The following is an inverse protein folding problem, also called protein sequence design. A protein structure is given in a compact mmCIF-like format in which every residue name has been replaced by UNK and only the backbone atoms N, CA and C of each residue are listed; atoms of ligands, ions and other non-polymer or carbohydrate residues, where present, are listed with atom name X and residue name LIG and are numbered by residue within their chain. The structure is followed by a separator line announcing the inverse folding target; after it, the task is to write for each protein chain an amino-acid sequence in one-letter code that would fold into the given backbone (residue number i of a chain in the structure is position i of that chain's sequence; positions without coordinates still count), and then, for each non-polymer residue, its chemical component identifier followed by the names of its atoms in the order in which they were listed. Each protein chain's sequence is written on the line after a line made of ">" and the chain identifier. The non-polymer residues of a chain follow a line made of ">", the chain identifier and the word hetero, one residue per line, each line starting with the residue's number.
data_IF_878191959769
#
_entry.id   IF_878191959769
#
_cell.length_a   1.000
_cell.length_b   1.000
_cell.length_c   1.000
_cell.angle_alpha   90.00
_cell.angle_beta   90.00
_cell.angle_gamma   90.00
#
_symmetry.space_group_name_H-M   'P 1'
#
loop_
_entity.id
_entity.type
_entity.pdbx_description
1 polymer ?
#
# COMPACT_ATOMS: atom_id res chain seq x y z
N UNK A 1 19.91 4.41 -5.66
CA UNK A 1 19.47 4.87 -4.64
C UNK A 1 18.02 5.52 -5.22
N UNK A 2 17.02 5.57 -4.31
CA UNK A 2 16.06 6.61 -5.16
C UNK A 2 15.71 7.77 -6.11
N UNK A 3 16.80 8.65 -5.03
CA UNK A 3 17.29 9.89 -5.97
C UNK A 3 18.24 9.59 -7.61
N UNK A 4 17.94 8.56 -7.29
CA UNK A 4 18.80 7.93 -9.13
C UNK A 4 17.65 7.90 -10.01
N UNK A 5 16.55 8.01 -9.92
CA UNK A 5 15.16 7.86 -10.21
C UNK A 5 14.04 8.94 -10.32
N UNK A 6 14.18 9.30 -9.29
CA UNK A 6 13.13 10.71 -8.81
C UNK A 6 13.92 11.86 -8.81
N UNK A 7 13.69 12.74 -9.65
CA UNK A 7 14.27 14.66 -9.98
C UNK A 7 14.02 14.99 -8.36
N UNK A 8 14.90 15.77 -8.14
CA UNK A 8 14.93 16.78 -7.24
C UNK A 8 14.36 16.28 -5.22
N UNK A 9 14.97 14.57 -4.81
CA UNK A 9 14.66 14.41 -4.03
C UNK A 9 16.11 14.23 -3.41
N UNK A 10 15.93 14.56 -2.26
CA UNK A 10 17.11 14.54 -0.95
C UNK A 10 17.04 13.12 -0.20
N UNK A 11 18.23 12.29 -0.01
CA UNK A 11 18.22 11.37 0.33
C UNK A 11 18.72 11.37 1.95
N UNK A 12 17.61 11.08 2.95
CA UNK A 12 17.65 10.93 4.12
C UNK A 12 17.80 9.56 5.17
N UNK A 13 18.87 9.45 5.55
CA UNK A 13 18.33 7.81 6.38
C UNK A 13 17.94 7.83 7.66
N UNK A 14 17.05 7.05 7.82
CA UNK A 14 16.39 6.79 8.92
C UNK A 14 17.09 7.05 10.33
N UNK A 15 16.58 7.30 11.51
CA UNK A 15 16.91 7.63 12.78
C UNK A 15 17.66 6.38 13.67
N UNK A 16 16.87 4.93 13.26
CA UNK A 16 16.79 3.73 13.67
C UNK A 16 18.18 3.06 13.84
N UNK A 17 19.07 3.10 12.58
CA UNK A 17 19.97 2.48 11.61
C UNK A 17 21.24 3.38 12.51
N UNK A 18 20.42 5.05 12.39
CA UNK A 18 21.57 5.60 13.44
C UNK A 18 22.07 5.54 14.59
N UNK A 19 20.77 5.33 15.16
CA UNK A 19 20.70 4.78 16.73
C UNK A 19 21.53 3.46 16.96
N UNK A 20 21.18 2.50 16.06
CA UNK A 20 21.93 1.15 15.91
C UNK A 20 23.49 1.13 15.90
N UNK A 21 23.96 1.84 14.85
CA UNK A 21 25.48 2.19 14.90
C UNK A 21 25.80 3.16 15.83
N UNK A 22 25.25 3.73 16.41
CA UNK A 22 25.89 4.64 17.26
C UNK A 22 25.95 4.29 18.55
N UNK A 23 24.97 2.74 18.59
CA UNK A 23 25.58 2.00 20.22
C UNK A 23 26.45 0.93 19.62
N UNK A 24 26.53 0.77 18.92
CA UNK A 24 27.54 -0.14 18.26
C UNK A 24 29.19 0.59 18.56
N UNK A 25 29.11 1.49 18.08
CA UNK A 25 30.19 2.39 17.93
C UNK A 25 30.55 2.93 19.52
N UNK A 26 29.67 2.85 20.56
CA UNK A 26 29.71 2.98 22.04
C UNK A 26 29.68 1.69 23.06
N UNK A 27 30.22 0.83 22.28
CA UNK A 27 30.40 -0.80 22.95
C UNK A 27 31.52 -0.16 24.17
N UNK A 28 30.75 -0.66 25.17
CA UNK A 28 31.59 -0.62 26.09
C UNK A 28 31.87 0.43 27.15
N UNK A 29 31.13 1.98 26.23
CA UNK A 29 31.17 2.90 27.09
C UNK A 29 29.75 3.56 27.21
N UNK A 30 29.31 3.70 28.38
CA UNK A 30 27.63 4.33 28.71
C UNK A 30 27.14 5.25 28.19
N UNK A 31 26.60 5.47 27.79
CA UNK A 31 25.82 6.88 27.56
C UNK A 31 26.33 7.87 26.09
N UNK A 32 27.61 7.21 25.62
CA UNK A 32 28.53 7.58 24.47
C UNK A 32 27.61 7.88 23.50
N UNK A 33 26.94 6.62 22.94
CA UNK A 33 25.62 6.76 21.84
C UNK A 33 25.17 7.92 21.76
N UNK A 34 24.15 8.62 22.66
CA UNK A 34 23.75 9.81 22.51
C UNK A 34 24.29 10.91 22.07
N UNK A 35 25.73 10.98 22.22
CA UNK A 35 26.96 12.09 21.88
C UNK A 35 26.58 11.93 20.51
N UNK A 36 27.93 10.72 20.54
CA UNK A 36 27.74 10.12 18.90
C UNK A 36 26.35 10.51 17.83
N UNK A 37 25.51 10.43 18.68
CA UNK A 37 23.97 10.46 18.06
C UNK A 37 23.48 11.98 17.68
N UNK A 38 24.31 13.11 18.37
CA UNK A 38 24.09 14.45 18.29
C UNK A 38 24.91 15.13 17.11
N UNK A 39 26.50 14.43 17.49
CA UNK A 39 27.41 14.81 16.70
C UNK A 39 27.06 14.64 15.01
N UNK A 40 26.75 13.44 14.86
CA UNK A 40 25.97 12.75 13.48
C UNK A 40 25.29 13.55 12.81
N UNK A 41 23.76 13.31 13.67
CA UNK A 41 22.92 14.88 13.14
C UNK A 41 23.34 16.21 12.86
N UNK A 42 24.24 16.78 14.09
CA UNK A 42 24.95 18.05 13.85
C UNK A 42 25.53 17.87 12.32
N UNK A 43 25.97 16.86 11.95
CA UNK A 43 27.31 17.02 10.86
C UNK A 43 28.69 17.27 11.34
N UNK A 44 29.17 17.24 12.59
CA UNK A 44 30.23 17.12 13.19
C UNK A 44 31.21 15.83 12.65
N UNK A 45 31.78 15.83 11.44
CA UNK A 45 32.13 14.82 11.16
C UNK A 45 33.73 14.66 11.61
N UNK A 46 34.63 15.79 11.74
CA UNK A 46 35.73 15.87 12.42
C UNK A 46 35.30 15.21 13.72
N UNK A 47 34.95 15.60 14.95
CA UNK A 47 34.21 14.67 15.81
C UNK A 47 34.19 13.26 16.01
N UNK A 48 33.96 13.00 15.17
CA UNK A 48 33.56 11.07 14.51
C UNK A 48 34.41 10.85 14.45
N UNK A 49 35.67 11.53 13.50
CA UNK A 49 36.26 10.63 13.04
C UNK A 49 37.31 10.79 14.17
N UNK A 50 37.79 11.93 14.73
CA UNK A 50 38.78 12.09 15.71
C UNK A 50 38.57 10.84 16.79
N UNK A 51 37.11 10.51 17.54
CA UNK A 51 36.78 9.35 17.84
C UNK A 51 37.04 8.04 17.69
N UNK A 52 36.97 7.87 16.18
CA UNK A 52 37.12 6.69 16.05
C UNK A 52 38.30 6.25 15.69
N UNK A 53 39.13 7.51 15.96
CA UNK A 53 41.06 7.24 15.58
C UNK A 53 41.50 7.08 17.17
N UNK A 54 40.68 7.70 18.01
CA UNK A 54 41.08 7.10 19.49
C UNK A 54 40.67 5.94 19.92
N UNK A 55 39.22 5.96 19.61
CA UNK A 55 38.83 4.23 19.78
C UNK A 55 39.23 3.26 19.24
N UNK A 56 39.73 3.51 18.20
CA UNK A 56 40.91 2.16 17.61
C UNK A 56 42.01 2.33 18.30
N UNK A 57 42.86 2.80 18.73
CA UNK A 57 44.20 3.31 19.35
C UNK A 57 43.93 2.38 21.01
N UNK A 58 42.80 2.31 21.47
CA UNK A 58 42.51 1.72 22.44
C UNK A 58 42.79 0.16 22.95
N UNK A 59 43.43 -0.26 23.92
CA UNK A 59 43.96 -1.59 23.35
C UNK A 59 42.89 -2.52 24.74
N UNK A 60 42.08 -1.63 25.17
CA UNK A 60 40.60 -2.39 26.39
C UNK A 60 39.72 -2.92 25.00
N UNK A 61 39.88 -2.34 23.38
CA UNK A 61 38.65 -3.01 22.86
C UNK A 61 39.44 -4.37 22.14
N UNK A 62 38.38 -4.97 22.21
CA UNK A 62 38.43 -6.71 21.77
C UNK A 62 38.37 -6.58 20.48
N UNK A 63 38.75 -8.29 20.05
CA UNK A 63 39.00 -8.20 18.48
C UNK A 63 37.56 -8.15 17.82
N UNK A 64 36.58 -8.90 18.61
CA UNK A 64 34.95 -9.04 18.58
C UNK A 64 34.00 -7.60 18.36
N UNK A 65 34.70 -6.31 19.30
CA UNK A 65 34.46 -4.80 18.83
C UNK A 65 35.11 -4.41 17.95
N UNK A 66 36.24 -4.77 17.52
CA UNK A 66 36.47 -4.10 16.66
C UNK A 66 36.35 -4.29 15.10
N UNK A 67 35.54 -5.22 14.99
CA UNK A 67 34.60 -5.08 13.62
C UNK A 67 33.25 -4.66 14.01
N UNK A 68 32.66 -4.66 15.17
CA UNK A 68 31.53 -3.75 14.99
C UNK A 68 31.94 -2.32 15.37
N UNK A 69 32.80 -1.74 15.42
CA UNK A 69 33.55 -0.29 15.26
C UNK A 69 34.03 -0.06 13.62
N UNK A 70 34.57 -1.19 13.40
CA UNK A 70 34.82 -0.73 11.76
C UNK A 70 33.05 -0.64 10.95
N UNK A 71 32.54 -1.25 11.42
CA UNK A 71 30.97 -1.62 10.38
C UNK A 71 30.49 0.00 11.04
N UNK A 72 31.00 0.79 12.28
CA UNK A 72 29.90 1.77 13.04
C UNK A 72 30.62 2.90 12.34
N UNK A 73 32.19 3.08 12.21
CA UNK A 73 33.08 4.25 11.77
C UNK A 73 31.89 4.39 9.48
N UNK A 74 32.50 2.99 9.05
CA UNK A 74 32.30 3.11 7.91
C UNK A 74 30.65 3.55 7.43
N UNK A 75 29.60 3.32 8.25
CA UNK A 75 28.48 3.93 8.52
C UNK A 75 28.35 5.03 8.70
N UNK A 76 28.65 5.43 9.63
CA UNK A 76 28.81 6.87 10.37
C UNK A 76 29.55 7.71 9.11
N UNK A 77 30.75 7.60 8.78
CA UNK A 77 31.04 8.52 7.95
C UNK A 77 30.73 7.78 6.34
N UNK A 78 30.26 7.30 5.66
CA UNK A 78 30.03 7.64 4.34
C UNK A 78 28.60 7.47 4.15
N UNK A 79 27.78 8.32 4.78
CA UNK A 79 26.37 8.41 5.25
C UNK A 79 26.42 9.53 5.96
N UNK A 80 27.46 10.58 6.27
CA UNK A 80 27.59 11.73 6.62
C UNK A 80 26.23 12.45 6.58
N UNK A 81 26.12 12.90 4.91
CA UNK A 81 25.60 13.51 4.44
C UNK A 81 23.75 13.38 4.81
N UNK A 82 23.67 12.42 4.16
CA UNK A 82 22.23 11.46 4.53
C UNK A 82 21.58 11.89 6.62
N UNK A 83 22.40 11.63 7.19
CA UNK A 83 22.10 11.30 8.37
C UNK A 83 22.19 13.38 8.95
N UNK A 84 22.73 14.01 8.33
CA UNK A 84 22.56 15.66 8.66
C UNK A 84 21.54 15.95 7.78
N UNK A 85 21.10 15.23 6.55
CA UNK A 85 19.56 16.17 6.43
C UNK A 85 18.43 15.63 7.08
N UNK A 86 18.84 14.70 8.21
CA UNK A 86 17.32 15.02 9.23
C UNK A 86 17.05 16.08 10.04
N UNK A 87 17.74 16.82 9.89
CA UNK A 87 17.71 18.71 10.54
C UNK A 87 16.72 19.43 9.40
N UNK A 88 16.75 18.86 8.00
CA UNK A 88 15.89 19.52 7.69
C UNK A 88 14.22 19.68 8.10
N UNK A 89 13.77 20.95 8.04
CA UNK A 89 12.68 21.68 8.63
C UNK A 89 11.48 20.75 8.41
N UNK A 90 11.30 20.32 6.67
CA UNK A 90 10.33 19.93 5.89
C UNK A 90 9.94 18.72 6.18
N UNK A 91 11.46 17.88 6.88
CA UNK A 91 11.84 16.23 7.14
C UNK A 91 11.16 16.06 8.56
N UNK A 92 9.74 15.14 8.46
CA UNK A 92 9.41 15.08 9.67
C UNK A 92 9.64 13.44 10.46
N UNK A 93 10.48 13.16 10.08
CA UNK A 93 10.80 11.50 10.03
C UNK A 93 10.59 10.40 9.76
N UNK A 94 10.74 8.81 9.77
CA UNK A 94 10.22 8.21 9.62
C UNK A 94 10.19 7.21 10.81
N UNK A 95 9.14 5.94 10.85
CA UNK A 95 8.37 5.33 11.70
C UNK A 95 8.54 3.70 10.79
N UNK A 96 9.33 3.62 9.88
CA UNK A 96 8.97 2.34 9.35
C UNK A 96 9.51 1.22 10.06
N UNK A 97 10.37 1.19 11.02
CA UNK A 97 10.66 -0.15 12.05
C UNK A 97 9.51 -0.22 12.89
N UNK A 98 9.34 0.82 13.96
CA UNK A 98 8.10 0.73 14.46
C UNK A 98 6.97 0.06 13.89
N UNK A 99 6.32 0.18 12.69
CA UNK A 99 5.57 -0.45 12.09
C UNK A 99 5.93 -1.93 11.93
N UNK A 100 7.03 -1.90 11.46
CA UNK A 100 7.31 -3.52 11.15
C UNK A 100 7.40 -3.89 12.66
N UNK A 101 8.30 -3.88 13.44
CA UNK A 101 8.60 -4.69 14.60
C UNK A 101 7.35 -4.82 15.50
N UNK A 102 6.26 -3.39 15.47
CA UNK A 102 5.63 -3.79 16.58
C UNK A 102 4.06 -3.90 16.11
N UNK A 103 3.43 -3.11 14.74
CA UNK A 103 2.65 -3.67 14.17
C UNK A 103 2.33 -4.99 13.10
N UNK A 104 3.49 -5.28 12.24
CA UNK A 104 3.30 -6.11 11.35
C UNK A 104 4.17 -7.33 12.25
N UNK A 105 4.72 -7.58 13.05
CA UNK A 105 5.32 -8.38 13.83
C UNK A 105 4.04 -9.26 14.10
N UNK A 106 3.10 -8.23 15.36
CA UNK A 106 2.11 -9.04 16.23
C UNK A 106 1.54 -9.72 15.30
N UNK A 107 1.51 -9.70 14.43
CA UNK A 107 0.62 -10.74 13.37
C UNK A 107 1.28 -11.61 12.72
N UNK A 108 2.33 -11.55 11.78
CA UNK A 108 2.97 -11.90 11.23
C UNK A 108 3.99 -12.98 11.86
N UNK A 109 4.43 -12.40 12.89
CA UNK A 109 5.81 -13.49 13.58
C UNK A 109 5.26 -13.87 15.03
N UNK A 110 3.93 -13.82 15.67
CA UNK A 110 3.86 -14.46 16.79
C UNK A 110 3.26 -15.88 16.76
N UNK A 111 2.50 -16.00 15.48
CA UNK A 111 1.92 -17.19 15.05
C UNK A 111 2.44 -17.14 13.73
N UNK A 112 3.93 -17.99 13.24
CA UNK A 112 4.01 -17.94 11.92
C UNK A 112 3.01 -18.72 11.34
N UNK A 113 2.11 -18.20 10.41
CA UNK A 113 1.16 -19.28 9.39
C UNK A 113 2.00 -19.05 7.87
N UNK A 114 1.67 -20.13 7.09
CA UNK A 114 2.03 -19.76 5.51
C UNK A 114 1.16 -18.96 4.81
N UNK A 115 1.17 -17.72 5.04
CA UNK A 115 0.82 -16.59 4.27
C UNK A 115 0.96 -16.48 2.49
N UNK A 116 0.21 -16.76 1.71
CA UNK A 116 0.58 -16.87 0.52
C UNK A 116 0.42 -15.08 0.38
N UNK A 117 1.77 -14.55 -0.44
CA UNK A 117 1.79 -13.44 -0.74
C UNK A 117 0.61 -12.28 -0.80
N UNK A 118 -0.62 -12.66 -1.11
CA UNK A 118 -1.67 -12.21 -1.09
C UNK A 118 -2.47 -12.04 0.14
N UNK A 119 -2.33 -12.90 0.93
CA UNK A 119 -3.24 -13.54 2.06
C UNK A 119 -1.92 -12.14 3.06
N UNK A 120 -0.75 -12.23 3.13
CA UNK A 120 -0.18 -11.27 3.74
C UNK A 120 -0.27 -9.96 3.32
N UNK A 121 -0.06 -9.61 2.39
CA UNK A 121 -0.71 -8.30 1.64
C UNK A 121 -1.95 -7.98 2.10
N UNK A 122 -3.27 -8.54 2.18
CA UNK A 122 -4.48 -8.19 2.42
C UNK A 122 -3.97 -7.90 4.10
N UNK A 123 -3.29 -8.49 4.66
CA UNK A 123 -3.55 -8.45 6.26
C UNK A 123 -2.96 -7.39 6.69
N UNK A 124 -1.73 -7.27 5.93
CA UNK A 124 -0.70 -5.72 6.15
C UNK A 124 -1.76 -4.43 5.97
N UNK A 125 -2.77 -4.05 4.52
CA UNK A 125 -3.46 -3.21 4.47
C UNK A 125 -4.64 -3.27 5.21
N UNK A 126 -5.14 -4.28 5.98
CA UNK A 126 -6.03 -4.28 6.97
C UNK A 126 -5.75 -3.28 8.27
N UNK A 127 -4.29 -3.98 8.77
CA UNK A 127 -3.78 -3.70 9.55
C UNK A 127 -3.65 -2.08 9.66
N UNK A 128 -2.84 -1.49 8.40
CA UNK A 128 -2.90 -0.06 7.92
C UNK A 128 -4.29 0.49 8.14
N UNK A 129 -5.13 0.19 7.32
CA UNK A 129 -6.54 0.88 7.56
C UNK A 129 -7.03 1.16 9.16
N UNK A 130 -6.81 -0.04 9.93
CA UNK A 130 -7.08 0.14 11.64
C UNK A 130 -6.22 1.35 11.93
N UNK A 131 -4.97 1.22 11.41
CA UNK A 131 -4.34 2.22 12.30
C UNK A 131 -4.35 3.66 11.92
N UNK A 132 -5.05 4.02 10.64
CA UNK A 132 -5.28 5.36 10.46
C UNK A 132 -6.71 5.67 10.73
N UNK A 133 -7.41 5.20 11.64
CA UNK A 133 -8.55 5.02 11.81
C UNK A 133 -9.53 4.40 11.46
N UNK A 134 -9.63 3.55 10.62
CA UNK A 134 -10.21 2.78 9.49
C UNK A 134 -11.36 2.31 10.09
N UNK A 135 -12.54 1.69 9.89
CA UNK A 135 -13.57 1.33 10.84
C UNK A 135 -14.15 -0.32 9.84
N UNK A 136 -13.55 -1.67 9.93
CA UNK A 136 -13.33 -2.46 9.10
C UNK A 136 -15.13 -3.08 9.05
N UNK A 137 -16.11 -2.89 10.16
CA UNK A 137 -17.14 -3.27 9.97
C UNK A 137 -18.14 -2.48 9.09
N UNK A 138 -17.75 -1.14 9.21
CA UNK A 138 -18.33 -0.14 8.72
C UNK A 138 -18.02 -0.18 7.05
N UNK A 139 -16.91 -0.78 6.55
CA UNK A 139 -16.19 -0.65 5.36
C UNK A 139 -16.73 -1.67 4.66
N UNK A 140 -16.77 -2.86 5.18
CA UNK A 140 -17.34 -4.00 4.69
C UNK A 140 -19.22 -4.00 4.66
N UNK A 141 -20.07 -3.07 5.29
CA UNK A 141 -20.97 -2.74 5.40
C UNK A 141 -21.39 -1.83 4.42
N UNK A 142 -20.66 -1.24 4.22
CA UNK A 142 -20.95 -0.16 3.03
C UNK A 142 -20.62 -0.61 1.59
N UNK A 143 -19.50 -1.53 1.24
CA UNK A 143 -19.09 -2.48 0.18
C UNK A 143 -20.75 -3.35 -0.23
N UNK A 144 -20.71 -4.26 0.93
CA UNK A 144 -22.00 -4.58 0.81
C UNK A 144 -23.16 -4.20 0.11
N UNK A 145 -23.73 -2.65 0.80
CA UNK A 145 -24.74 -2.08 -0.03
C UNK A 145 -24.47 -1.82 -0.99
N UNK A 146 -23.32 -1.52 -1.47
CA UNK A 146 -22.87 -1.34 -2.49
C UNK A 146 -23.50 -2.09 -3.69
N UNK A 147 -23.00 -3.36 -3.46
CA UNK A 147 -23.07 -4.51 -4.63
C UNK A 147 -24.56 -4.78 -4.55
N UNK A 148 -25.75 -4.96 -3.39
CA UNK A 148 -26.65 -5.30 -3.53
C UNK A 148 -27.14 -4.10 -4.23
N UNK A 149 -26.99 -2.49 -4.31
CA UNK A 149 -27.72 -1.81 -5.28
C UNK A 149 -27.13 -1.95 -6.83
N UNK A 150 -25.58 -2.67 -7.01
CA UNK A 150 -25.46 -2.48 -8.11
C UNK A 150 -26.20 -3.94 -8.64
N UNK A 151 -26.98 -5.01 -7.79
CA UNK A 151 -27.50 -5.80 -8.47
C UNK A 151 -28.54 -5.74 -8.98
N UNK A 152 -29.41 -4.93 -7.67
CA UNK A 152 -30.72 -4.24 -8.13
C UNK A 152 -30.81 -3.39 -9.44
N UNK A 153 -29.88 -3.18 -9.86
CA UNK A 153 -29.66 -2.09 -10.92
C UNK A 153 -29.34 -3.08 -11.76
N UNK A 154 -28.63 -4.05 -12.04
CA UNK A 154 -28.44 -5.04 -13.35
C UNK A 154 -29.85 -5.87 -13.24
N UNK A 155 -30.37 -6.34 -12.58
CA UNK A 155 -31.59 -6.91 -12.25
C UNK A 155 -32.97 -6.23 -13.03
N UNK A 156 -33.05 -4.73 -12.71
CA UNK A 156 -33.86 -3.74 -13.32
C UNK A 156 -33.71 -3.48 -14.60
N UNK A 157 -32.31 -2.93 -15.19
CA UNK A 157 -31.81 -3.29 -16.66
C UNK A 157 -32.32 -4.76 -17.10
N UNK A 158 -32.44 -5.30 -16.98
CA UNK A 158 -32.70 -6.48 -17.30
C UNK A 158 -33.85 -7.05 -17.47
N UNK A 159 -34.51 -7.06 -16.65
CA UNK A 159 -36.06 -6.74 -16.91
C UNK A 159 -36.65 -5.63 -17.85
N UNK A 160 -36.12 -4.55 -18.13
CA UNK A 160 -36.61 -3.36 -19.01
C UNK A 160 -36.37 -3.90 -20.40
N UNK A 161 -35.19 -4.64 -20.27
CA UNK A 161 -34.83 -4.70 -21.98
C UNK A 161 -35.76 -6.16 -22.44
N UNK A 162 -35.93 -6.89 -21.07
CA UNK A 162 -37.25 -7.95 -21.87
C UNK A 162 -38.21 -7.87 -22.26
N UNK A 163 -38.65 -6.26 -21.34
CA UNK A 163 -40.23 -5.73 -21.61
C UNK A 163 -39.94 -4.75 -23.04
N UNK A 164 -38.84 -4.27 -23.61
CA UNK A 164 -38.29 -3.56 -24.78
C UNK A 164 -38.25 -4.93 -25.80
N UNK A 165 -37.75 -5.96 -26.00
CA UNK A 165 -37.56 -6.98 -26.70
C UNK A 165 -39.04 -7.55 -27.29
N UNK A 166 -40.06 -7.48 -25.80
CA UNK A 166 -41.42 -8.02 -26.23
C UNK A 166 -42.28 -7.67 -27.02
N UNK A 167 -42.22 -5.66 -26.71
CA UNK A 167 -43.31 -5.00 -27.41
C UNK A 167 -42.26 -4.73 -28.60
N UNK A 168 -40.80 -4.90 -28.79
CA UNK A 168 -40.21 -4.70 -30.27
C UNK A 168 -40.86 -6.12 -31.23
N UNK A 169 -40.58 -7.02 -30.32
CA UNK A 169 -41.43 -8.55 -31.17
C UNK A 169 -42.75 -8.32 -31.67
N UNK A 170 -43.82 -7.98 -30.81
CA UNK A 170 -45.58 -7.70 -31.27
C UNK A 170 -45.29 -6.46 -32.26
N UNK A 171 -44.15 -5.39 -32.28
CA UNK A 171 -44.45 -4.18 -33.55
C UNK A 171 -43.60 -4.88 -34.78
N UNK A 172 -42.78 -5.64 -34.77
CA UNK A 172 -41.81 -6.19 -35.78
C UNK A 172 -43.44 -7.08 -36.21
N UNK A 173 -44.12 -8.05 -35.94
CA UNK A 173 -45.42 -8.96 -36.06
C UNK A 173 -46.78 -7.87 -36.55
N UNK A 174 -46.94 -6.69 -35.96
CA UNK A 174 -47.79 -6.05 -36.99
C UNK A 174 -47.73 -5.26 -37.93
N UNK A 175 -46.48 -4.90 -37.84
CA UNK A 175 -45.50 -4.30 -39.18
C UNK A 175 -45.58 -5.07 -40.38
N UNK A 176 -45.10 -6.11 -40.07
CA UNK A 176 -44.83 -7.82 -40.96
C UNK A 176 -46.65 -7.97 -41.61
N UNK A 177 -48.03 -7.64 -40.51
CA UNK A 177 -48.92 -8.57 -40.82
C UNK A 177 -49.71 -7.09 -41.75
N UNK A 178 -49.02 -5.77 -41.52
CA UNK A 178 -49.80 -4.64 -41.93
C UNK A 178 -49.02 -4.86 -43.71
N UNK A 179 -48.21 -4.63 -43.73
CA UNK A 179 -47.48 -4.83 -44.97
C UNK A 179 -47.77 -6.16 -45.82
N UNK A 180 -47.99 -7.39 -45.16
CA UNK A 180 -48.64 -8.37 -46.12
C UNK A 180 -50.22 -7.91 -46.52
N UNK A 181 -51.11 -7.25 -45.94
CA UNK A 181 -52.11 -6.65 -46.13
C UNK A 181 -52.47 -6.07 -47.23
N UNK A 182 -51.45 -4.78 -47.66
CA UNK A 182 -50.71 -4.10 -48.26
C UNK A 182 -50.19 -4.75 -49.68
N UNK A 183 -49.96 -5.88 -49.39
CA UNK A 183 -49.25 -6.84 -50.83
C UNK A 183 -50.69 -7.91 -51.12
N UNK A 184 -51.69 -7.58 -50.64
CA UNK A 184 -52.95 -8.09 -50.73
C UNK A 184 -53.39 -9.95 -50.30
N UNK A 185 -51.91 -10.18 -49.23
CA UNK A 185 -52.21 -11.47 -48.65
C UNK A 185 -53.27 -11.09 -47.32
N UNK A 186 -54.69 -11.93 -47.02
CA UNK A 186 -55.71 -11.72 -46.73
C UNK A 186 -54.90 -12.85 -45.32
N UNK A 187 -55.51 -12.47 -43.98
CA UNK A 187 -55.14 -13.24 -42.80
C UNK A 187 -56.11 -14.64 -42.91
N UNK A 188 -56.23 -15.85 -42.32
CA UNK A 188 -56.53 -16.58 -42.33
C UNK A 188 -57.86 -16.71 -41.28
N UNK A 189 -58.50 -15.68 -40.80
CA UNK A 189 -59.24 -14.98 -40.19
C UNK A 189 -60.65 -14.07 -41.09
N UNK A 190 -59.82 -13.31 -41.83
CA UNK A 190 -60.47 -12.79 -43.12
C UNK A 190 -61.43 -13.64 -44.25
N UNK A 191 -60.67 -14.94 -44.13
CA UNK A 191 -61.04 -15.52 -44.77
C UNK A 191 -62.32 -16.84 -44.41
N UNK A 192 -62.37 -16.72 -43.14
CA UNK A 192 -63.34 -17.43 -42.37
C UNK A 192 -64.83 -16.51 -42.35
N UNK A 193 -64.58 -15.30 -42.16
CA UNK A 193 -65.57 -14.03 -42.27
C UNK A 193 -66.25 -14.25 -44.46
N UNK A 194 -66.14 -14.66 -45.10
CA UNK A 194 -66.45 -14.83 -46.23
C UNK A 194 -67.20 -15.97 -46.52
N UNK A 195 -66.91 -16.79 -45.39
CA UNK A 195 -67.44 -18.06 -45.53
C UNK A 195 -68.98 -18.36 -44.49
N UNK A 196 -69.33 -16.95 -44.72
CA UNK A 196 -70.99 -16.83 -44.20
C UNK A 196 -71.76 -17.87 -44.31
N UNK A 197 -72.82 -18.69 -43.79
CA UNK A 197 -74.03 -19.89 -44.48
C UNK A 197 -74.55 -18.97 -45.56
#
# INVERSE_FOLDING_TARGET
>A
CGVDFIPQCTFILDRFHLRKYCKKASVGIAGLDRTLYHWALAGKTNFIQDYFKVRFSDPIVTVSQCQSLKQAAKYLTNNAVAIRENRLEDYHGCSAEGHISHYLSRRLSSRPQGWSLVGAQSVARTLIFQLNGGNITNFLQMEQQKTCKQEKIIRFDRRLNVRKNIKNKYYEQAQVAFSGHLRGQRSLWQHSLQVGW
#
